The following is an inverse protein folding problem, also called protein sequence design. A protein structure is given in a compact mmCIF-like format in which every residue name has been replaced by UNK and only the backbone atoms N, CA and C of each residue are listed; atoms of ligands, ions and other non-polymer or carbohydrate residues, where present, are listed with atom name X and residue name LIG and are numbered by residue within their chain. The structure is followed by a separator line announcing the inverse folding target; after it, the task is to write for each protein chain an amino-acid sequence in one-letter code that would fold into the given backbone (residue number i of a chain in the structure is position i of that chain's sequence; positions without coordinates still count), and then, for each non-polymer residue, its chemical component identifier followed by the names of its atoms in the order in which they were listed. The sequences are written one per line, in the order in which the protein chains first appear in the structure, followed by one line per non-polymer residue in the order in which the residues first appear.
data_IF_558564010066
#
_entry.id   IF_558564010066
#
_cell.length_a   1.000
_cell.length_b   1.000
_cell.length_c   1.000
_cell.angle_alpha   90.00
_cell.angle_beta   90.00
_cell.angle_gamma   90.00
#
_symmetry.space_group_name_H-M   'P 1'
#
loop_
_entity.id
_entity.type
_entity.pdbx_description
1 polymer ?
#
# COMPACT_ATOMS: atom_id res chain seq x y z
N UNK A 1 -5.98 23.70 -7.17
CA UNK A 1 -6.41 21.98 -6.92
C UNK A 1 -5.54 21.49 -5.75
N UNK A 2 -6.08 21.06 -4.73
CA UNK A 2 -5.43 20.26 -4.17
C UNK A 2 -4.50 18.83 -4.31
N UNK A 3 -2.95 18.70 -3.99
CA UNK A 3 -2.61 17.72 -4.08
C UNK A 3 -3.54 16.37 -3.23
N UNK A 4 -2.60 15.23 -4.09
CA UNK A 4 -2.94 14.02 -3.82
C UNK A 4 -2.10 13.41 -2.90
N UNK A 5 -2.59 12.59 -1.81
CA UNK A 5 -1.79 12.03 -0.75
C UNK A 5 -2.11 10.43 -1.48
N UNK A 6 -1.14 9.65 -1.94
CA UNK A 6 -1.36 8.63 -1.85
C UNK A 6 -0.87 7.29 -0.56
N UNK A 7 -1.51 6.48 -0.47
CA UNK A 7 -0.62 5.86 1.12
C UNK A 7 -1.17 4.18 0.46
N UNK A 8 -0.28 3.41 0.62
CA UNK A 8 -0.93 1.65 0.56
C UNK A 8 -0.14 1.04 1.85
N UNK A 9 -0.68 0.36 2.51
CA UNK A 9 -0.46 -0.71 3.46
C UNK A 9 -1.26 -1.42 3.43
N UNK A 10 -1.01 -2.46 4.68
CA UNK A 10 -1.50 -3.67 5.15
C UNK A 10 -3.15 -2.68 6.50
N UNK A 11 -2.92 -4.16 7.20
CA UNK A 11 -4.35 -4.05 8.06
C UNK A 11 -4.50 -2.36 9.10
N UNK A 12 -3.40 -1.82 9.34
CA UNK A 12 -3.36 -0.38 10.00
C UNK A 12 -3.92 0.56 9.30
N UNK A 13 -3.36 0.15 7.87
CA UNK A 13 -3.69 1.04 6.73
C UNK A 13 -5.08 1.12 6.34
N UNK A 14 -5.81 0.11 6.02
CA UNK A 14 -7.01 -0.49 5.46
C UNK A 14 -7.86 0.30 6.11
N UNK A 15 -8.32 0.91 5.38
CA UNK A 15 -10.06 1.48 5.80
C UNK A 15 -11.56 0.81 5.86
N UNK A 16 -11.39 -0.34 5.37
CA UNK A 16 -12.14 -1.86 5.98
C UNK A 16 -11.72 -2.74 6.92
N UNK A 17 -10.44 -1.97 7.69
CA UNK A 17 -10.16 -3.04 9.04
C UNK A 17 -10.85 -3.45 9.71
N UNK A 18 -11.08 -4.50 9.73
CA UNK A 18 -12.01 -5.43 11.23
C UNK A 18 -10.64 -5.83 12.04
N UNK A 19 -11.36 -5.90 13.18
CA UNK A 19 -10.65 -6.39 14.32
C UNK A 19 -10.53 -8.44 14.58
N UNK A 20 -8.96 -8.53 14.33
CA UNK A 20 -9.41 -10.16 14.20
C UNK A 20 -9.58 -11.06 15.86
N UNK A 21 -9.41 -9.66 16.44
CA UNK A 21 -9.64 -10.28 18.48
C UNK A 21 -10.97 -10.41 18.56
N UNK A 22 -11.72 -8.94 18.24
CA UNK A 22 -12.83 -8.27 18.78
C UNK A 22 -13.31 -8.27 17.56
N UNK A 23 -14.28 -9.24 16.48
CA UNK A 23 -14.52 -8.20 15.36
C UNK A 23 -16.01 -8.47 15.40
N UNK A 24 -16.84 -8.14 16.55
CA UNK A 24 -17.90 -7.03 16.92
C UNK A 24 -17.53 -5.98 16.77
N UNK A 25 -16.47 -5.40 16.92
CA UNK A 25 -15.89 -3.93 17.28
C UNK A 25 -16.05 -3.17 15.74
N UNK A 26 -16.96 -1.99 16.05
CA UNK A 26 -16.99 -1.10 14.72
C UNK A 26 -15.65 -0.09 14.88
N UNK A 27 -14.82 -0.23 14.03
CA UNK A 27 -13.80 0.69 13.04
C UNK A 27 -14.42 1.60 12.13
N UNK A 28 -14.57 2.36 12.50
CA UNK A 28 -15.35 3.53 11.75
C UNK A 28 -14.54 4.76 11.86
N UNK A 29 -13.48 4.96 12.54
CA UNK A 29 -12.55 5.88 12.68
C UNK A 29 -11.48 5.67 11.63
N UNK A 30 -11.13 7.38 11.09
CA UNK A 30 -10.30 7.62 9.74
C UNK A 30 -8.75 6.74 9.82
N UNK A 31 -8.35 6.13 9.65
CA UNK A 31 -7.12 6.05 9.04
C UNK A 31 -5.99 6.83 8.91
N UNK A 32 -4.81 6.23 9.39
CA UNK A 32 -3.56 7.41 9.51
C UNK A 32 -3.27 7.61 8.13
N UNK A 33 -3.97 7.65 7.26
CA UNK A 33 -3.91 8.35 5.74
C UNK A 33 -4.85 9.50 5.47
N UNK A 34 -5.88 9.27 6.22
CA UNK A 34 -7.03 10.38 6.55
C UNK A 34 -6.97 11.29 6.73
N UNK A 35 -6.26 11.09 8.14
CA UNK A 35 -5.85 12.10 9.30
C UNK A 35 -4.84 12.74 8.80
N UNK A 36 -3.56 12.28 8.19
CA UNK A 36 -2.57 12.58 7.49
C UNK A 36 -3.03 14.39 6.58
N UNK A 37 -3.81 13.56 5.47
CA UNK A 37 -3.96 14.34 3.98
C UNK A 37 -4.82 15.30 4.68
N UNK A 38 -5.71 15.44 5.71
CA UNK A 38 -6.49 16.51 6.27
C UNK A 38 -5.69 17.30 6.74
N UNK A 39 -4.38 16.64 7.82
CA UNK A 39 -3.75 18.03 8.25
C UNK A 39 -2.60 18.47 6.82
N UNK A 40 -2.37 17.88 6.29
CA UNK A 40 -1.60 18.33 4.58
C UNK A 40 -2.46 19.64 3.96
N UNK A 41 -3.86 19.04 4.20
CA UNK A 41 -4.94 20.01 3.15
C UNK A 41 -4.52 18.94 1.63
N UNK A 42 -4.95 17.95 1.66
CA UNK A 42 -4.60 16.79 0.53
C UNK A 42 -5.80 15.86 0.33
N UNK A 43 -5.81 15.68 -0.57
CA UNK A 43 -7.13 15.19 -1.14
C UNK A 43 -6.32 13.43 -0.70
N UNK A 44 -6.95 12.35 0.27
CA UNK A 44 -6.72 10.88 0.26
C UNK A 44 -6.84 10.06 -0.89
N UNK A 45 -6.02 9.31 -1.02
CA UNK A 45 -6.52 7.92 -1.71
C UNK A 45 -5.43 6.57 -0.89
N UNK A 46 -6.45 5.99 -0.41
CA UNK A 46 -6.16 4.94 0.41
C UNK A 46 -6.41 3.32 0.09
N UNK A 47 -4.78 2.86 -0.46
CA UNK A 47 -4.67 1.77 -1.23
C UNK A 47 -4.59 0.64 -0.22
N UNK A 48 -4.86 1.14 1.08
CA UNK A 48 -4.04 -0.44 2.65
C UNK A 48 -5.04 -1.24 2.10
N UNK A 49 -4.67 -2.60 2.40
CA UNK A 49 -5.65 -3.98 2.31
C UNK A 49 -5.13 -5.16 3.66
N UNK A 50 -5.49 -5.28 4.40
CA UNK A 50 -5.72 -6.01 5.30
C UNK A 50 -4.72 -7.25 4.66
N UNK A 51 -3.58 -7.47 5.76
CA UNK A 51 -2.96 -8.89 5.19
C UNK A 51 -1.67 -8.83 4.33
N UNK A 52 -1.61 -7.67 3.93
CA UNK A 52 -1.22 -6.88 2.39
C UNK A 52 0.64 -7.12 2.71
N UNK A 53 1.33 -7.70 2.07
CA UNK A 53 2.75 -7.82 1.95
C UNK A 53 3.09 -6.60 0.45
N UNK A 54 4.75 -6.76 0.71
CA UNK A 54 5.09 -5.55 -0.03
C UNK A 54 5.06 -5.19 -1.58
N UNK A 55 4.88 -6.44 -1.90
CA UNK A 55 4.14 -7.19 -3.66
C UNK A 55 2.98 -5.82 -3.87
N UNK A 56 2.11 -6.16 -2.78
CA UNK A 56 0.88 -5.24 -3.21
C UNK A 56 1.06 -3.80 -2.99
N UNK A 57 1.64 -3.71 -1.73
CA UNK A 57 2.08 -2.07 -1.29
C UNK A 57 2.54 -1.43 -2.41
N UNK A 58 3.82 -2.13 -3.52
CA UNK A 58 4.12 -1.52 -4.48
C UNK A 58 3.41 -1.43 -5.35
N UNK A 59 2.68 -2.58 -5.90
CA UNK A 59 2.16 -2.53 -7.23
C UNK A 59 0.67 -1.33 -7.12
N UNK A 60 0.08 -1.74 -6.18
CA UNK A 60 -0.89 -0.51 -5.76
C UNK A 60 -1.15 0.79 -6.05
N UNK A 61 0.39 1.13 -5.85
CA UNK A 61 0.72 2.34 -5.81
C UNK A 61 1.44 2.83 -6.74
N UNK A 62 2.60 2.10 -7.70
CA UNK A 62 2.66 2.14 -8.98
C UNK A 62 1.26 1.87 -9.34
N UNK A 63 0.27 1.65 -9.90
CA UNK A 63 -0.92 0.90 -10.83
C UNK A 63 -2.00 2.65 -10.77
N UNK A 64 -1.57 3.17 -9.42
CA UNK A 64 -2.59 4.34 -9.20
C UNK A 64 -1.22 5.75 -9.48
N UNK A 65 -0.34 5.53 -9.43
CA UNK A 65 0.12 6.59 -10.04
C UNK A 65 0.37 6.38 -11.92
N UNK A 66 0.44 5.16 -12.31
CA UNK A 66 0.10 5.28 -13.52
C UNK A 66 -0.80 5.65 -13.95
N UNK A 67 -1.78 5.48 -13.21
CA UNK A 67 -3.32 5.82 -14.03
C UNK A 67 -3.88 7.49 -13.56
N UNK A 68 -2.99 8.22 -12.77
CA UNK A 68 -3.17 9.79 -12.66
C UNK A 68 -3.05 10.19 -14.13
N UNK A 69 -3.96 11.01 -14.95
CA UNK A 69 -2.90 11.77 -15.90
C UNK A 69 -1.95 12.60 -15.75
N UNK A 70 -2.43 13.79 -15.03
CA UNK A 70 -1.42 14.74 -14.49
C UNK A 70 -0.54 14.26 -13.35
N UNK A 71 0.48 14.18 -12.90
CA UNK A 71 1.87 13.72 -12.08
C UNK A 71 1.83 14.84 -11.04
N UNK A 72 1.60 16.04 -11.43
CA UNK A 72 1.55 17.45 -11.13
C UNK A 72 1.11 16.80 -9.64
N UNK A 73 -0.30 16.80 -9.85
CA UNK A 73 -0.87 16.57 -8.36
C UNK A 73 -1.05 15.64 -7.63
N UNK A 74 0.17 15.04 -7.79
CA UNK A 74 0.56 13.94 -6.56
C UNK A 74 1.36 14.96 -5.89
N UNK A 75 1.02 14.80 -4.19
CA UNK A 75 1.37 15.47 -3.15
C UNK A 75 2.55 14.49 -2.63
N UNK A 76 2.30 13.50 -2.43
CA UNK A 76 2.92 12.65 -1.40
C UNK A 76 2.55 11.07 -1.77
N UNK A 77 3.33 10.33 -1.88
CA UNK A 77 3.62 8.57 -1.49
C UNK A 77 3.91 7.85 -0.37
N UNK A 78 2.90 7.34 0.29
CA UNK A 78 3.62 6.44 1.40
C UNK A 78 3.05 5.41 1.33
N UNK A 79 4.00 4.44 1.21
CA UNK A 79 4.36 3.19 1.59
C UNK A 79 4.65 2.71 2.80
N UNK A 80 2.99 2.20 3.69
CA UNK A 80 3.59 1.40 5.00
C UNK A 80 3.65 0.67 4.63
N UNK A 81 5.23 -0.05 4.70
CA UNK A 81 5.98 -1.52 4.28
C UNK A 81 5.91 -2.23 5.47
N UNK A 82 5.20 -4.01 5.10
CA UNK A 82 4.94 -4.80 6.11
C UNK A 82 5.99 -5.75 5.55
N UNK A 83 5.83 -7.20 6.41
CA UNK A 83 6.75 -8.24 6.64
C UNK A 83 7.14 -8.77 5.60
N UNK A 84 8.54 -8.81 5.05
CA UNK A 84 9.16 -9.11 4.14
C UNK A 84 8.84 -11.00 3.39
N UNK A 85 8.64 -11.58 4.62
CA UNK A 85 8.49 -12.90 5.02
C UNK A 85 6.64 -13.12 4.14
N UNK A 86 5.64 -11.85 3.77
CA UNK A 86 4.65 -12.68 3.12
C UNK A 86 4.64 -12.29 1.85
N UNK A 87 3.74 -13.30 1.31
CA UNK A 87 3.66 -13.45 -0.16
C UNK A 87 2.33 -13.25 -0.57
N UNK A 88 2.44 -12.19 -1.63
CA UNK A 88 1.32 -11.58 -2.63
C UNK A 88 0.92 -12.13 -3.77
N UNK A 89 -0.23 -12.62 -4.06
CA UNK A 89 -0.52 -13.27 -5.61
C UNK A 89 -1.56 -12.61 -6.19
N UNK A 90 -2.02 -12.73 -7.52
CA UNK A 90 -2.82 -12.26 -8.20
C UNK A 90 -3.97 -13.69 -8.86
N UNK A 91 -4.59 -13.98 -8.49
CA UNK A 91 -5.71 -15.05 -8.99
C UNK A 91 -6.85 -14.56 -10.08
N UNK A 92 -7.21 -15.24 -10.83
CA UNK A 92 -8.51 -15.16 -11.29
C UNK A 92 -9.05 -14.50 -12.95
N UNK A 93 -9.90 -14.55 -13.24
CA UNK A 93 -9.65 -13.58 -14.24
C UNK A 93 -9.78 -11.97 -14.48
N UNK A 94 -10.13 -11.60 -12.90
CA UNK A 94 -9.98 -10.33 -12.28
C UNK A 94 -8.82 -10.14 -11.77
N UNK A 95 -7.71 -10.82 -11.73
CA UNK A 95 -6.26 -10.36 -10.75
C UNK A 95 -6.87 -10.00 -9.68
N UNK A 96 -7.72 -11.02 -8.66
CA UNK A 96 -8.08 -10.34 -7.07
C UNK A 96 -6.27 -10.65 -6.48
N UNK A 97 -5.75 -9.80 -5.48
CA UNK A 97 -5.18 -9.96 -5.12
C UNK A 97 -5.60 -10.90 -3.44
N UNK A 98 -4.52 -11.70 -3.00
CA UNK A 98 -4.30 -12.71 -2.12
C UNK A 98 -3.04 -12.67 -1.59
N UNK A 99 -3.11 -12.93 -0.38
CA UNK A 99 -2.05 -12.58 0.69
C UNK A 99 -1.69 -14.03 1.22
N UNK A 100 -0.28 -14.48 1.63
CA UNK A 100 -0.24 -15.42 2.49
C UNK A 100 1.03 -14.93 3.60
N UNK A 101 0.37 -15.21 4.88
CA UNK A 101 1.48 -14.88 5.96
C UNK A 101 2.93 -14.95 5.76
N UNK A 102 3.29 -16.31 5.57
CA UNK A 102 4.49 -16.88 5.01
C UNK A 102 4.44 -17.21 3.87
N UNK A 103 5.89 -16.80 3.17
CA UNK A 103 6.07 -17.57 1.76
C UNK A 103 7.12 -18.86 2.01
N UNK A 104 6.59 -19.94 1.39
CA UNK A 104 7.35 -21.06 1.66
C UNK A 104 8.46 -21.37 0.46
N UNK A 105 8.35 -19.94 -0.65
CA UNK A 105 9.45 -20.33 -1.70
C UNK A 105 10.65 -19.45 -1.63
N UNK A 106 11.60 -19.52 -0.50
CA UNK A 106 12.66 -18.76 -0.53
C UNK A 106 13.13 -18.81 0.89
N UNK A 107 14.13 -18.00 1.15
CA UNK A 107 14.75 -17.92 2.42
C UNK A 107 14.58 -16.18 3.09
N UNK A 108 15.14 -15.68 4.15
CA UNK A 108 14.78 -14.25 4.56
C UNK A 108 15.29 -13.02 3.79
N UNK A 109 16.86 -14.08 3.23
CA UNK A 109 17.58 -12.86 2.42
C UNK A 109 16.68 -12.63 1.02
N UNK A 110 16.24 -13.55 0.29
CA UNK A 110 15.43 -13.47 -1.08
C UNK A 110 14.27 -12.44 -0.11
N UNK A 111 13.39 -12.86 0.34
CA UNK A 111 12.89 -11.87 0.48
C UNK A 111 13.21 -10.39 1.18
N UNK A 112 14.27 -10.22 1.91
CA UNK A 112 14.81 -9.08 1.61
C UNK A 112 15.22 -8.34 -0.08
N UNK A 113 15.68 -9.08 -0.31
CA UNK A 113 16.03 -8.46 -1.38
C UNK A 113 14.98 -8.37 -2.33
N UNK A 114 13.89 -8.67 -2.22
CA UNK A 114 12.62 -8.69 -3.38
C UNK A 114 12.16 -7.49 -2.72
N UNK A 115 12.08 -7.32 -1.43
CA UNK A 115 11.63 -6.16 -0.99
C UNK A 115 12.05 -4.48 -1.46
N UNK A 116 13.60 -4.43 -0.83
CA UNK A 116 14.43 -3.50 -1.92
C UNK A 116 14.47 -3.00 -2.58
N UNK A 117 14.21 -4.40 -3.34
CA UNK A 117 13.43 -3.81 -5.32
C UNK A 117 12.75 -3.15 -5.39
N UNK A 118 11.32 -3.29 -4.65
CA UNK A 118 10.03 -2.58 -4.39
C UNK A 118 10.40 -1.39 -3.97
N UNK A 119 10.84 -1.36 -3.01
CA UNK A 119 11.29 0.34 -2.22
C UNK A 119 12.29 1.08 -2.89
N UNK A 120 13.35 0.91 -3.39
CA UNK A 120 13.93 1.44 -4.28
C UNK A 120 13.60 1.83 -6.00
N UNK A 121 12.67 1.27 -6.82
CA UNK A 121 12.19 0.79 -7.71
C UNK A 121 11.01 2.21 -7.48
N UNK A 122 10.11 1.97 -6.44
CA UNK A 122 9.10 3.14 -6.22
C UNK A 122 9.59 4.37 -6.14
N UNK A 123 10.74 4.76 -5.36
CA UNK A 123 11.21 5.93 -4.52
C UNK A 123 12.22 6.60 -6.18
N UNK A 124 12.56 5.52 -7.40
CA UNK A 124 13.19 6.16 -8.34
C UNK A 124 11.82 6.86 -9.49
N UNK A 125 10.52 5.87 -9.28
CA UNK A 125 9.45 6.54 -10.21
C UNK A 125 9.12 7.97 -9.37
N UNK A 126 8.91 7.84 -8.04
CA UNK A 126 8.29 9.07 -7.63
C UNK A 126 9.20 10.23 -7.90
N UNK A 127 10.44 10.13 -7.72
CA UNK A 127 11.61 10.91 -7.90
C UNK A 127 11.62 11.60 -9.36
N UNK A 128 10.81 11.04 -10.49
CA UNK A 128 10.50 11.57 -11.81
C UNK A 128 9.44 12.50 -11.77
N UNK A 129 8.77 12.32 -11.31
CA UNK A 129 7.52 13.28 -11.12
C UNK A 129 7.68 14.41 -9.91
N UNK A 130 8.91 14.96 -9.23
CA UNK A 130 9.00 16.20 -8.94
C UNK A 130 9.60 17.19 -9.17
#
# INVERSE_FOLDING_TARGET
MKKILLASGCSFTDDNFVSAVHPEMICDWPKWPELLAKKLDMNCINLGQNGAGNEYIYSSLLEKILQIKDKSTIGLVIPAWSQCQRKDYQEGPYSIWKQRRINQDGDIFSFLRKDLRYMISLQLICERFN
#
